data_IF_163695474615
#
_entry.id   IF_163695474615
#
_cell.length_a   1.000
_cell.length_b   1.000
_cell.length_c   1.000
_cell.angle_alpha   90.00
_cell.angle_beta   90.00
_cell.angle_gamma   90.00
#
_symmetry.space_group_name_H-M   'P 1'
#
loop_
_entity.id
_entity.type
_entity.pdbx_description
1 polymer ?
#
# COMPACT_ATOMS: atom_id res chain seq x y z
N UNK A 1 -12.54 42.81 -13.46
CA UNK A 1 -13.54 43.51 -12.46
C UNK A 1 -13.03 44.84 -11.93
N UNK A 2 -11.53 45.12 -11.29
CA UNK A 2 -11.20 46.32 -10.33
C UNK A 2 -11.78 47.64 -11.39
N UNK A 3 -10.85 47.32 -12.79
CA UNK A 3 -11.46 48.67 -13.95
C UNK A 3 -12.48 48.58 -14.13
N UNK A 4 -13.40 48.14 -14.20
CA UNK A 4 -15.41 48.23 -14.50
C UNK A 4 -15.81 49.37 -13.72
N UNK A 5 -15.12 48.94 -12.36
CA UNK A 5 -15.60 50.09 -11.31
C UNK A 5 -15.33 51.53 -11.12
N UNK A 6 -13.72 51.32 -11.34
CA UNK A 6 -13.27 52.44 -11.62
C UNK A 6 -14.00 53.50 -13.50
N UNK A 7 -14.19 52.74 -14.08
CA UNK A 7 -14.79 53.87 -15.48
C UNK A 7 -16.21 53.57 -14.91
N UNK A 8 -16.91 52.82 -14.34
CA UNK A 8 -18.62 52.92 -13.73
C UNK A 8 -18.29 54.68 -12.50
N UNK A 9 -17.53 54.46 -12.05
CA UNK A 9 -17.49 55.57 -11.04
C UNK A 9 -17.23 57.07 -11.75
N UNK A 10 -16.29 57.32 -12.80
CA UNK A 10 -16.71 58.41 -13.77
C UNK A 10 -17.79 59.16 -14.39
N UNK A 11 -18.68 58.27 -14.35
CA UNK A 11 -20.31 58.78 -14.57
C UNK A 11 -20.55 59.77 -13.58
N UNK A 12 -20.93 60.85 -14.06
CA UNK A 12 -22.39 62.30 -13.26
C UNK A 12 -23.12 62.42 -14.04
N UNK A 13 -23.69 63.40 -13.48
CA UNK A 13 -24.99 64.18 -13.83
C UNK A 13 -26.07 63.30 -14.07
N UNK A 14 -27.14 63.90 -15.22
CA UNK A 14 -28.17 62.59 -15.17
C UNK A 14 -27.96 61.85 -16.20
N UNK A 15 -28.18 60.85 -15.80
CA UNK A 15 -28.66 59.82 -16.70
C UNK A 15 -27.16 58.52 -16.12
N UNK A 16 -26.41 59.27 -15.17
CA UNK A 16 -25.44 58.16 -14.40
C UNK A 16 -25.39 57.25 -14.35
N UNK A 17 -26.52 56.61 -13.47
CA UNK A 17 -26.71 55.44 -12.86
C UNK A 17 -27.38 54.24 -14.14
N UNK A 18 -27.38 54.49 -14.98
CA UNK A 18 -27.80 54.15 -16.61
C UNK A 18 -26.69 53.30 -16.80
N UNK A 19 -25.69 54.58 -17.43
CA UNK A 19 -24.07 54.27 -17.70
C UNK A 19 -23.30 53.35 -16.46
N UNK A 20 -23.38 53.63 -15.45
CA UNK A 20 -22.97 52.55 -14.60
C UNK A 20 -23.42 51.66 -14.87
N UNK A 21 -24.43 50.95 -14.79
CA UNK A 21 -25.27 50.39 -15.09
C UNK A 21 -25.05 49.58 -16.10
N UNK A 22 -24.65 49.65 -17.11
CA UNK A 22 -24.75 49.35 -18.67
C UNK A 22 -22.79 49.25 -18.59
N UNK A 23 -21.95 49.99 -18.14
CA UNK A 23 -20.63 49.64 -18.31
C UNK A 23 -20.39 48.36 -17.49
N UNK A 24 -21.06 48.34 -16.33
CA UNK A 24 -20.55 47.08 -15.30
C UNK A 24 -21.24 45.99 -16.01
N UNK A 25 -22.37 45.55 -16.45
CA UNK A 25 -23.01 45.25 -17.25
C UNK A 25 -22.03 44.34 -18.54
N UNK A 26 -22.52 45.34 -19.58
CA UNK A 26 -20.88 44.94 -20.77
C UNK A 26 -19.75 44.71 -20.21
N UNK A 27 -18.97 45.09 -19.26
CA UNK A 27 -17.65 44.35 -19.03
C UNK A 27 -18.09 42.83 -18.45
N UNK A 28 -18.82 42.48 -17.64
CA UNK A 28 -19.38 41.38 -17.32
C UNK A 28 -19.72 40.08 -18.38
N UNK A 29 -20.34 40.58 -19.34
CA UNK A 29 -20.83 40.16 -20.61
C UNK A 29 -19.47 39.77 -21.52
N UNK A 30 -18.76 40.91 -21.69
CA UNK A 30 -17.44 41.10 -22.79
C UNK A 30 -16.42 40.07 -22.04
N UNK A 31 -16.38 40.07 -20.81
CA UNK A 31 -15.14 39.34 -19.60
C UNK A 31 -15.79 37.60 -19.34
N UNK A 32 -17.47 37.19 -19.45
CA UNK A 32 -17.82 36.33 -18.80
C UNK A 32 -16.52 34.94 -19.14
N UNK A 33 -17.11 34.39 -20.65
CA UNK A 33 -15.86 33.23 -20.93
C UNK A 33 -14.29 33.35 -19.84
N UNK A 34 -13.90 34.24 -20.23
CA UNK A 34 -12.26 34.48 -19.83
C UNK A 34 -12.42 34.34 -18.21
N UNK A 35 -13.59 35.05 -17.42
CA UNK A 35 -13.32 34.90 -16.06
C UNK A 35 -13.70 33.69 -15.42
N UNK A 36 -14.87 33.00 -16.31
CA UNK A 36 -15.49 31.97 -15.95
C UNK A 36 -13.78 30.46 -15.90
N UNK A 37 -13.24 30.53 -17.39
CA UNK A 37 -12.18 29.65 -17.38
C UNK A 37 -11.07 30.01 -16.31
N UNK A 38 -11.02 31.12 -16.33
CA UNK A 38 -9.51 31.54 -15.09
C UNK A 38 -10.04 30.54 -13.87
N UNK A 39 -11.42 31.39 -13.39
CA UNK A 39 -11.60 30.62 -12.47
C UNK A 39 -11.50 29.38 -12.54
N UNK A 40 -12.31 28.45 -13.16
CA UNK A 40 -11.97 27.16 -13.45
C UNK A 40 -10.61 26.60 -13.57
N UNK A 41 -10.04 26.99 -14.01
CA UNK A 41 -8.33 26.72 -14.34
C UNK A 41 -7.59 26.66 -12.69
N UNK A 42 -7.94 27.88 -12.13
CA UNK A 42 -7.49 28.38 -10.75
C UNK A 42 -7.96 26.83 -10.14
N UNK A 43 -9.07 26.61 -9.88
CA UNK A 43 -9.84 25.87 -9.20
C UNK A 43 -9.23 24.37 -9.20
N UNK A 44 -8.98 24.11 -10.71
CA UNK A 44 -8.41 22.83 -11.01
C UNK A 44 -6.77 22.38 -10.77
N UNK A 45 -6.46 23.50 -10.61
CA UNK A 45 -4.96 23.69 -9.80
C UNK A 45 -5.73 23.52 -8.32
N UNK A 46 -5.86 23.70 -7.44
CA UNK A 46 -5.98 23.57 -6.02
C UNK A 46 -6.13 22.19 -5.77
N UNK A 47 -7.54 21.99 -6.58
CA UNK A 47 -8.12 20.20 -6.46
C UNK A 47 -6.69 19.63 -6.62
N UNK A 48 -5.91 19.63 -7.94
CA UNK A 48 -4.83 18.18 -7.91
C UNK A 48 -3.59 18.57 -7.13
N UNK A 49 -3.62 20.23 -6.60
CA UNK A 49 -2.44 20.23 -5.04
C UNK A 49 -3.50 19.36 -3.78
N UNK A 50 -4.87 19.72 -3.73
CA UNK A 50 -5.31 18.95 -2.60
C UNK A 50 -5.40 17.03 -3.01
N UNK A 51 -5.11 16.87 -3.82
CA UNK A 51 -5.36 15.21 -3.97
C UNK A 51 -3.93 14.99 -4.21
N UNK A 52 -2.76 15.74 -4.59
CA UNK A 52 -1.44 15.02 -4.41
C UNK A 52 -0.90 14.88 -2.51
N UNK A 53 -1.53 16.16 -1.86
CA UNK A 53 -1.53 16.32 -0.63
C UNK A 53 -2.06 15.08 0.43
N UNK A 54 -3.23 14.94 -0.22
CA UNK A 54 -4.26 13.64 0.60
C UNK A 54 -3.52 12.38 0.23
N UNK A 55 -2.67 11.62 -0.84
CA UNK A 55 -1.74 11.07 -1.25
C UNK A 55 -0.83 10.69 -0.68
N UNK A 56 0.18 11.89 -0.58
CA UNK A 56 1.11 11.89 0.41
C UNK A 56 1.15 12.08 2.00
N UNK A 57 -0.34 12.47 2.81
CA UNK A 57 -0.46 12.04 4.27
C UNK A 57 -0.51 10.82 4.66
N UNK A 58 -1.77 10.48 3.17
CA UNK A 58 -2.07 8.56 3.41
C UNK A 58 -0.89 8.00 3.58
N UNK A 59 0.41 8.18 2.31
CA UNK A 59 1.26 6.97 2.38
C UNK A 59 2.69 7.30 3.41
N UNK A 60 2.30 8.75 3.92
CA UNK A 60 3.25 8.94 5.49
C UNK A 60 2.90 8.13 6.46
N UNK A 61 1.37 7.87 7.07
CA UNK A 61 0.56 7.69 7.92
C UNK A 61 0.68 6.02 7.93
N UNK A 62 0.24 5.58 6.54
CA UNK A 62 0.25 4.40 6.69
C UNK A 62 1.68 3.56 6.91
N UNK A 63 2.75 4.49 6.15
CA UNK A 63 3.96 3.87 6.66
C UNK A 63 4.49 4.23 8.23
N UNK A 64 3.84 4.72 9.14
CA UNK A 64 4.33 4.90 10.48
C UNK A 64 3.54 4.34 11.24
N UNK A 65 2.14 3.80 10.74
CA UNK A 65 1.49 2.79 11.29
C UNK A 65 1.89 1.08 11.13
N UNK A 66 2.39 0.87 10.10
CA UNK A 66 3.10 -0.20 9.47
C UNK A 66 4.15 -0.74 10.58
N UNK A 67 4.97 0.43 10.62
CA UNK A 67 6.22 0.61 11.45
C UNK A 67 6.12 0.11 12.40
N UNK A 68 4.68 1.38 13.17
CA UNK A 68 4.47 0.68 14.78
C UNK A 68 3.70 -0.81 15.24
N UNK A 69 3.02 -1.04 14.10
CA UNK A 69 2.21 -2.30 14.07
C UNK A 69 3.35 -4.09 14.25
N UNK A 70 5.02 -3.40 13.09
CA UNK A 70 5.61 -4.07 13.50
C UNK A 70 6.79 -4.10 14.02
N UNK A 71 7.07 -2.67 15.15
CA UNK A 71 7.59 -3.04 15.98
C UNK A 71 6.83 -3.92 17.18
N UNK A 72 7.10 -4.79 16.97
CA UNK A 72 6.95 -6.03 17.99
C UNK A 72 8.58 -5.15 19.19
N UNK A 73 8.36 -5.37 20.58
CA UNK A 73 9.41 -5.63 21.31
C UNK A 73 10.66 -6.11 20.87
N UNK A 74 11.92 -5.81 20.25
CA UNK A 74 12.54 -6.54 19.87
C UNK A 74 13.19 -8.37 20.41
N UNK A 75 12.76 -8.03 21.52
CA UNK A 75 12.14 -9.16 22.31
C UNK A 75 11.56 -10.32 22.51
N UNK A 76 10.83 -10.34 21.09
CA UNK A 76 9.44 -11.54 21.28
C UNK A 76 9.66 -12.28 20.12
N UNK A 77 10.52 -12.39 19.31
CA UNK A 77 10.97 -13.76 18.50
C UNK A 77 11.51 -14.45 20.19
N UNK A 78 10.68 -15.94 19.81
CA UNK A 78 10.81 -17.30 20.89
C UNK A 78 12.18 -17.37 20.20
N UNK A 79 13.19 -17.86 20.81
CA UNK A 79 14.37 -18.29 20.50
C UNK A 79 14.18 -20.05 20.52
N UNK A 80 14.21 -20.55 19.49
CA UNK A 80 13.59 -21.52 18.74
C UNK A 80 14.80 -22.84 19.22
N UNK A 81 16.04 -22.64 19.09
CA UNK A 81 17.46 -23.02 19.09
C UNK A 81 17.35 -24.19 19.69
N UNK A 82 16.45 -24.44 21.04
CA UNK A 82 16.73 -25.74 21.91
C UNK A 82 15.99 -26.71 21.18
N UNK A 83 14.91 -25.94 20.61
CA UNK A 83 13.37 -26.89 20.32
C UNK A 83 13.83 -27.21 19.11
N UNK A 84 14.76 -26.94 18.20
CA UNK A 84 15.26 -27.06 16.78
C UNK A 84 15.99 -28.25 17.17
N UNK A 85 16.95 -28.38 18.14
CA UNK A 85 18.11 -29.29 18.33
C UNK A 85 17.60 -30.65 18.70
N UNK A 86 16.97 -30.50 19.58
CA UNK A 86 15.95 -31.54 20.05
C UNK A 86 14.97 -32.54 18.90
N UNK A 87 14.76 -31.44 18.04
CA UNK A 87 14.32 -32.60 16.38
C UNK A 87 14.87 -32.71 15.83
N UNK A 88 16.21 -31.94 15.82
CA UNK A 88 16.90 -32.47 14.57
C UNK A 88 17.81 -34.07 15.19
N UNK A 89 17.55 -34.19 16.65
CA UNK A 89 18.28 -35.36 17.36
C UNK A 89 17.46 -36.56 17.12
N UNK A 90 16.24 -35.98 17.64
CA UNK A 90 15.62 -37.03 16.99
C UNK A 90 15.34 -37.60 15.89
N UNK A 91 15.21 -37.07 15.12
CA UNK A 91 15.37 -36.84 13.60
C UNK A 91 16.64 -38.20 13.30
N UNK A 92 18.12 -37.53 13.37
CA UNK A 92 18.98 -38.61 13.48
C UNK A 92 18.94 -39.72 14.34
N UNK A 93 18.07 -39.77 15.19
CA UNK A 93 17.90 -41.35 15.79
C UNK A 93 17.34 -42.31 14.95
N UNK A 94 16.26 -41.78 14.55
CA UNK A 94 15.28 -42.40 13.71
C UNK A 94 15.91 -42.73 12.79
N UNK A 95 16.65 -42.25 12.02
CA UNK A 95 17.13 -42.51 10.82
C UNK A 95 18.68 -43.26 10.66
N UNK A 96 19.11 -43.34 12.06
CA UNK A 96 19.88 -44.25 12.34
C UNK A 96 19.67 -45.83 12.11
N UNK A 97 18.18 -45.50 13.20
CA UNK A 97 17.86 -47.06 13.76
C UNK A 97 16.66 -47.39 12.99
N UNK A 98 16.44 -46.87 11.93
CA UNK A 98 16.47 -47.28 10.63
C UNK A 98 17.19 -48.11 9.24
N UNK A 99 18.69 -47.39 9.51
CA UNK A 99 19.81 -47.97 8.56
C UNK A 99 20.02 -49.34 9.22
N UNK A 100 19.64 -49.47 10.51
CA UNK A 100 20.59 -50.55 11.43
C UNK A 100 19.16 -52.20 11.10
N UNK A 101 17.67 -51.93 11.57
CA UNK A 101 16.84 -52.79 10.94
C UNK A 101 16.89 -53.37 9.74
N UNK A 102 17.37 -52.38 8.53
CA UNK A 102 17.73 -53.06 7.06
C UNK A 102 19.12 -54.07 7.11
N UNK A 103 19.66 -53.65 7.89
CA UNK A 103 21.00 -54.54 7.67
C UNK A 103 20.81 -55.96 8.46
N UNK A 104 20.01 -55.92 9.57
CA UNK A 104 19.79 -57.38 10.28
C UNK A 104 18.59 -58.38 9.50
N UNK A 105 17.94 -58.24 8.41
CA UNK A 105 17.23 -58.56 8.04
C UNK A 105 17.49 -59.44 6.54
N UNK A 106 18.87 -59.25 6.47
CA UNK A 106 19.83 -59.42 4.89
C UNK A 106 20.40 -60.44 4.92
N UNK A 107 20.77 -61.66 6.02
CA UNK A 107 21.31 -62.76 6.66
C UNK A 107 20.64 -64.11 6.42
N UNK A 108 21.09 -64.97 5.28
CA UNK A 108 20.43 -66.06 4.75
C UNK A 108 20.27 -67.32 5.84
N UNK A 109 19.03 -67.28 5.96
CA UNK A 109 18.72 -68.58 6.84
C UNK A 109 18.85 -70.22 5.23
N UNK A 110 19.88 -71.09 5.98
CA UNK A 110 19.99 -72.40 5.25
C UNK A 110 18.63 -73.10 5.08
N UNK A 111 18.61 -73.60 4.16
CA UNK A 111 17.36 -74.32 4.00
C UNK A 111 17.73 -75.54 4.62
N UNK A 112 16.45 -76.67 5.06
CA UNK A 112 16.48 -77.80 5.01
C UNK A 112 17.46 -79.12 4.17
N UNK A 113 18.10 -79.89 4.40
CA UNK A 113 18.72 -80.74 3.69
C UNK A 113 17.74 -81.92 3.41
N UNK A 114 17.11 -82.64 2.43
CA UNK A 114 16.38 -83.40 2.58
C UNK A 114 17.66 -84.92 2.41
N UNK A 115 16.67 -85.67 3.13
CA UNK A 115 17.76 -87.19 2.83
C UNK A 115 16.41 -88.15 2.68
N UNK A 116 16.44 -88.72 1.53
CA UNK A 116 15.72 -89.55 1.32
C UNK A 116 15.80 -90.81 2.39
N UNK A 117 14.13 -91.44 2.34
CA UNK A 117 14.47 -92.83 2.89
C UNK A 117 14.46 -93.91 1.91
N UNK A 118 15.13 -95.32 2.24
CA UNK A 118 14.66 -96.42 1.66
C UNK A 118 15.28 -97.65 2.54
N UNK A 119 14.61 -98.12 2.67
CA UNK A 119 14.22 -99.58 3.16
C UNK A 119 15.18 -100.45 4.45
#
# INVERSE_FOLDING_TARGET
MQECYKKAAEFNGTGRLNNMRYTIEKHVHDSKNVMYELAKDVMLIHLNDLKMYILEELERTLKESIELSLKTDDHSIPDFSTAFDMVRRHYNELKSSQDEEVSLTGADSPGPAAALVDM
#
